data_IF_776917789391
#
_entry.id   IF_776917789391
#
_cell.length_a   1.000
_cell.length_b   1.000
_cell.length_c   1.000
_cell.angle_alpha   90.00
_cell.angle_beta   90.00
_cell.angle_gamma   90.00
#
_symmetry.space_group_name_H-M   'P 1'
#
loop_
_entity.id
_entity.type
_entity.pdbx_description
1 polymer ?
#
# COMPACT_ATOMS: atom_id res chain seq x y z
N UNK A 1 -46.99 50.23 54.59
CA UNK A 1 -47.78 50.21 56.57
C UNK A 1 -47.57 48.69 56.28
N UNK A 2 -46.90 48.79 57.70
CA UNK A 2 -47.16 47.78 58.96
C UNK A 2 -47.70 46.65 58.84
N UNK A 3 -47.21 45.29 59.56
CA UNK A 3 -46.48 45.67 60.54
C UNK A 3 -46.68 43.15 60.31
N UNK A 4 -45.50 42.90 60.96
CA UNK A 4 -45.39 41.95 62.30
C UNK A 4 -46.42 40.66 62.23
N UNK A 5 -45.89 39.05 62.28
CA UNK A 5 -45.94 37.99 62.67
C UNK A 5 -46.62 37.18 63.56
N UNK A 6 -46.36 36.18 63.10
CA UNK A 6 -46.80 35.52 63.92
C UNK A 6 -48.11 33.99 63.40
N UNK A 7 -47.88 32.94 63.97
CA UNK A 7 -48.87 31.38 64.29
C UNK A 7 -49.85 31.16 63.34
N UNK A 8 -49.77 29.86 63.12
CA UNK A 8 -49.41 28.47 63.64
C UNK A 8 -50.37 27.51 62.76
N UNK A 9 -49.34 26.07 62.59
CA UNK A 9 -50.05 24.88 62.23
C UNK A 9 -50.58 24.84 60.70
N UNK A 10 -50.16 23.75 60.17
CA UNK A 10 -50.97 22.84 59.13
C UNK A 10 -50.33 21.77 59.07
N UNK A 11 -50.39 20.36 59.31
CA UNK A 11 -48.91 19.21 58.85
C UNK A 11 -49.68 18.06 57.93
N UNK A 12 -48.92 18.74 56.87
CA UNK A 12 -49.18 18.07 55.43
C UNK A 12 -48.18 17.53 54.78
N UNK A 13 -46.87 18.43 54.92
CA UNK A 13 -45.57 18.70 53.79
C UNK A 13 -44.60 17.99 54.56
N UNK A 14 -44.54 17.17 55.80
CA UNK A 14 -43.16 16.53 56.22
C UNK A 14 -43.00 14.99 55.85
N UNK A 15 -44.29 14.51 55.38
CA UNK A 15 -44.16 13.22 55.19
C UNK A 15 -43.58 12.91 53.76
N UNK A 16 -43.67 13.71 52.97
CA UNK A 16 -42.98 13.56 51.65
C UNK A 16 -41.67 14.24 51.37
N UNK A 17 -41.49 14.72 52.23
CA UNK A 17 -39.68 15.02 52.37
C UNK A 17 -39.08 14.12 52.85
N UNK A 18 -39.55 13.29 54.07
CA UNK A 18 -38.69 12.17 54.50
C UNK A 18 -38.54 11.18 53.71
N UNK A 19 -39.52 10.98 53.19
CA UNK A 19 -40.00 9.68 52.29
C UNK A 19 -38.60 9.68 50.67
N UNK A 20 -38.26 10.90 50.37
CA UNK A 20 -36.96 11.59 49.09
C UNK A 20 -35.99 11.22 49.74
N UNK A 21 -35.48 11.69 50.99
CA UNK A 21 -34.44 11.67 51.86
C UNK A 21 -33.98 9.88 52.07
N UNK A 22 -34.48 9.46 52.53
CA UNK A 22 -34.34 7.93 52.88
C UNK A 22 -34.65 7.15 51.41
N UNK A 23 -35.04 7.42 50.68
CA UNK A 23 -34.72 6.54 49.02
C UNK A 23 -33.75 7.07 48.41
N UNK A 24 -33.08 8.25 48.63
CA UNK A 24 -31.76 8.65 48.45
C UNK A 24 -30.81 7.94 48.76
N UNK A 25 -30.59 8.14 50.14
CA UNK A 25 -29.37 7.61 51.12
C UNK A 25 -29.45 6.15 51.33
N UNK A 26 -30.88 5.17 50.66
CA UNK A 26 -31.17 3.85 50.44
C UNK A 26 -30.13 3.55 49.05
N UNK A 27 -30.42 4.48 47.85
CA UNK A 27 -29.37 4.45 46.56
C UNK A 27 -28.04 4.98 46.83
N UNK A 28 -27.80 5.66 47.87
CA UNK A 28 -26.79 6.02 47.76
C UNK A 28 -25.61 4.70 49.01
N UNK A 29 -26.38 4.20 50.14
CA UNK A 29 -25.75 2.88 50.22
C UNK A 29 -25.77 1.73 49.63
N UNK A 30 -26.45 1.35 48.86
CA UNK A 30 -26.33 0.70 47.33
C UNK A 30 -25.44 0.59 46.46
N UNK A 31 -25.06 1.58 46.60
CA UNK A 31 -23.90 2.18 45.40
C UNK A 31 -22.31 1.71 46.47
N UNK A 32 -22.59 2.43 47.49
CA UNK A 32 -21.41 1.66 48.51
C UNK A 32 -21.39 0.62 48.93
N UNK A 33 -22.54 0.02 48.50
CA UNK A 33 -21.92 -1.65 48.92
C UNK A 33 -21.36 -2.48 47.61
N UNK A 34 -21.49 -1.75 46.58
CA UNK A 34 -20.78 -2.40 45.29
C UNK A 34 -19.32 -2.13 45.08
N UNK A 35 -18.64 -1.16 46.06
CA UNK A 35 -17.58 -1.16 46.47
C UNK A 35 -16.40 -2.27 47.00
N UNK A 36 -16.97 -3.38 47.65
CA UNK A 36 -16.22 -4.12 48.66
C UNK A 36 -16.53 -5.09 48.04
N UNK A 37 -15.55 -5.33 47.19
CA UNK A 37 -15.17 -6.99 46.39
C UNK A 37 -14.32 -7.79 47.60
N UNK A 38 -15.08 -8.65 47.57
CA UNK A 38 -14.55 -9.58 48.62
C UNK A 38 -13.19 -10.53 48.26
N UNK A 39 -11.91 -10.62 49.29
CA UNK A 39 -11.19 -11.14 48.87
C UNK A 39 -11.69 -12.88 48.57
N UNK A 40 -11.50 -13.41 47.44
CA UNK A 40 -11.50 -14.74 47.05
C UNK A 40 -9.90 -15.25 47.46
N UNK A 41 -10.13 -16.20 47.87
CA UNK A 41 -9.51 -17.36 48.86
C UNK A 41 -8.65 -18.17 47.59
N UNK A 42 -6.93 -18.07 47.54
CA UNK A 42 -6.62 -19.01 46.48
C UNK A 42 -7.15 -20.26 46.87
N UNK A 43 -7.57 -20.83 45.80
CA UNK A 43 -7.22 -22.70 45.99
C UNK A 43 -6.94 -23.03 44.70
N UNK A 44 -5.83 -23.85 44.67
CA UNK A 44 -4.40 -24.40 43.61
C UNK A 44 -5.49 -25.21 43.10
N UNK A 45 -6.19 -25.10 41.81
CA UNK A 45 -6.52 -26.07 40.65
C UNK A 45 -6.62 -25.27 39.71
N UNK A 46 -5.12 -25.22 38.72
CA UNK A 46 -5.09 -25.55 37.78
C UNK A 46 -5.68 -25.24 36.43
N UNK A 47 -5.66 -24.05 36.60
CA UNK A 47 -6.29 -23.83 35.15
C UNK A 47 -5.62 -22.59 34.21
N UNK A 48 -4.91 -23.68 32.50
CA UNK A 48 -4.26 -23.09 31.97
C UNK A 48 -4.71 -22.00 31.60
N UNK A 49 -4.25 -20.42 31.97
CA UNK A 49 -4.25 -19.33 31.29
C UNK A 49 -4.25 -19.43 29.35
N UNK A 50 -4.82 -18.77 28.95
CA UNK A 50 -4.61 -18.91 27.16
C UNK A 50 -3.36 -18.05 26.91
N UNK A 51 -2.60 -18.55 26.20
CA UNK A 51 -1.04 -18.41 25.74
C UNK A 51 -1.42 -17.25 25.25
N UNK A 52 -0.92 -15.61 26.12
CA UNK A 52 -0.79 -14.38 25.52
C UNK A 52 0.34 -15.04 24.08
N UNK A 53 0.08 -15.07 22.82
CA UNK A 53 0.78 -15.19 21.76
C UNK A 53 1.33 -13.83 21.32
N UNK A 54 2.73 -14.15 21.90
CA UNK A 54 3.58 -13.17 21.96
C UNK A 54 3.79 -12.79 20.21
N UNK A 55 3.79 -11.53 19.82
CA UNK A 55 3.94 -11.05 18.88
C UNK A 55 5.17 -11.03 18.80
N UNK A 56 5.76 -11.39 17.74
CA UNK A 56 6.87 -11.99 17.72
C UNK A 56 7.49 -10.08 17.54
N UNK A 57 9.08 -9.82 17.79
CA UNK A 57 9.18 -8.40 17.72
C UNK A 57 8.83 -7.40 16.44
N UNK A 58 8.88 -6.68 16.29
CA UNK A 58 8.54 -5.86 15.09
C UNK A 58 9.76 -5.74 13.67
N UNK A 59 9.99 -6.49 13.72
CA UNK A 59 10.75 -6.87 12.46
C UNK A 59 11.43 -5.91 11.25
N UNK A 60 11.61 -5.18 11.63
CA UNK A 60 12.76 -3.98 10.63
C UNK A 60 12.00 -4.35 9.19
N UNK A 61 11.14 -3.13 8.80
CA UNK A 61 10.59 -3.24 7.36
C UNK A 61 11.53 -2.53 6.26
N UNK A 62 12.21 -3.86 5.75
CA UNK A 62 12.96 -3.33 4.74
C UNK A 62 12.81 -3.02 3.61
N UNK A 63 11.86 -2.39 3.42
CA UNK A 63 10.56 -2.00 2.16
C UNK A 63 10.27 -2.20 0.94
N UNK A 64 10.90 -4.12 0.64
CA UNK A 64 10.68 -4.52 -0.13
C UNK A 64 8.80 -5.28 -0.04
N UNK A 65 8.52 -4.91 -1.67
CA UNK A 65 7.23 -5.57 -1.56
C UNK A 65 7.36 -7.21 -1.62
N UNK A 66 7.83 -7.62 -1.11
CA UNK A 66 8.25 -9.10 -1.14
C UNK A 66 8.43 -9.70 0.79
N UNK A 67 8.81 -8.02 1.24
CA UNK A 67 9.58 -8.53 2.92
C UNK A 67 9.05 -9.82 3.58
N UNK A 68 7.25 -9.23 3.89
CA UNK A 68 6.98 -10.12 4.44
C UNK A 68 7.08 -11.90 3.99
N UNK A 69 7.52 -12.09 2.60
CA UNK A 69 7.26 -13.68 2.27
C UNK A 69 8.99 -14.08 2.36
N UNK A 70 9.86 -12.86 2.34
CA UNK A 70 11.03 -13.21 2.86
C UNK A 70 11.69 -13.52 3.61
N UNK A 71 10.68 -12.92 5.31
CA UNK A 71 10.71 -12.84 6.75
C UNK A 71 10.17 -14.07 6.95
N UNK A 72 9.09 -14.36 6.22
CA UNK A 72 8.01 -16.03 6.81
C UNK A 72 8.83 -17.25 6.50
N UNK A 73 9.96 -16.88 5.29
CA UNK A 73 10.53 -18.15 4.74
C UNK A 73 11.79 -18.02 5.88
N UNK A 74 12.84 -17.29 5.85
CA UNK A 74 13.47 -17.03 6.86
C UNK A 74 13.37 -17.58 8.19
N UNK A 75 12.23 -16.99 8.59
CA UNK A 75 11.74 -17.41 9.98
C UNK A 75 11.43 -18.77 10.46
N UNK A 76 11.28 -19.63 9.15
CA UNK A 76 10.74 -20.85 9.68
C UNK A 76 11.80 -21.88 9.22
N UNK A 77 13.08 -21.43 8.29
CA UNK A 77 14.18 -21.83 8.21
C UNK A 77 14.92 -21.61 9.83
N UNK A 78 15.36 -20.55 10.46
CA UNK A 78 15.58 -20.49 11.32
C UNK A 78 15.25 -21.49 13.07
N UNK A 79 14.37 -22.10 12.28
CA UNK A 79 13.78 -23.15 13.42
C UNK A 79 14.42 -24.85 13.12
N UNK A 80 14.79 -24.65 12.01
CA UNK A 80 16.02 -25.48 12.08
C UNK A 80 17.29 -25.28 12.69
N UNK A 81 17.81 -26.45 13.79
CA UNK A 81 18.87 -25.75 14.40
C UNK A 81 20.14 -25.75 13.67
N UNK A 82 20.19 -27.07 12.66
CA UNK A 82 21.39 -26.84 11.31
C UNK A 82 21.19 -25.89 10.52
N UNK A 83 20.19 -25.61 10.12
CA UNK A 83 19.98 -24.07 9.03
C UNK A 83 20.86 -22.85 9.66
N UNK A 84 20.07 -22.86 11.28
CA UNK A 84 20.62 -21.59 11.68
C UNK A 84 21.84 -21.33 12.08
N UNK A 85 22.52 -22.98 12.37
CA UNK A 85 24.09 -22.36 12.48
C UNK A 85 25.16 -22.25 11.35
N UNK A 86 24.14 -22.74 10.32
CA UNK A 86 25.14 -22.55 9.20
C UNK A 86 24.66 -20.90 9.01
N UNK A 87 23.28 -20.84 8.66
CA UNK A 87 23.09 -18.88 8.75
C UNK A 87 23.75 -17.93 9.64
N UNK A 88 24.06 -18.41 10.82
CA UNK A 88 24.94 -17.00 11.61
C UNK A 88 26.44 -17.27 11.38
N UNK A 89 26.96 -18.48 10.77
CA UNK A 89 28.13 -18.67 10.38
C UNK A 89 28.64 -18.51 9.14
N UNK A 90 28.03 -18.44 7.79
CA UNK A 90 28.26 -18.13 6.59
C UNK A 90 28.56 -16.27 6.70
N UNK A 91 29.79 -16.41 5.98
CA UNK A 91 29.83 -14.78 5.23
C UNK A 91 28.87 -14.42 4.22
N UNK A 92 28.29 -13.43 4.55
CA UNK A 92 27.32 -12.32 3.47
C UNK A 92 27.90 -12.69 2.05
N UNK A 93 29.24 -12.60 1.81
CA UNK A 93 29.62 -12.92 -0.15
C UNK A 93 29.38 -14.67 0.07
N UNK A 94 29.55 -15.26 0.83
CA UNK A 94 29.32 -16.57 0.66
C UNK A 94 27.82 -16.84 0.69
N UNK A 95 26.56 -16.17 1.46
CA UNK A 95 25.43 -16.06 0.91
C UNK A 95 24.69 -15.64 0.01
N UNK A 96 25.07 -14.59 -1.02
CA UNK A 96 25.23 -14.00 -2.47
C UNK A 96 26.07 -15.16 -3.68
N UNK A 97 26.76 -15.85 -3.20
CA UNK A 97 27.29 -16.94 -4.19
C UNK A 97 25.96 -18.09 -3.76
N UNK A 98 25.33 -18.44 -3.27
CA UNK A 98 23.95 -19.56 -3.29
C UNK A 98 24.73 -20.56 -2.18
N UNK A 99 25.79 -20.40 -1.42
CA UNK A 99 26.31 -21.72 -0.84
C UNK A 99 25.04 -22.13 0.17
N UNK A 100 24.61 -21.24 0.97
CA UNK A 100 23.52 -21.24 1.73
C UNK A 100 22.43 -22.15 1.26
N UNK A 101 22.26 -21.84 0.43
CA UNK A 101 20.87 -22.08 -0.35
C UNK A 101 21.04 -23.48 -0.70
N UNK A 102 22.36 -24.39 -0.73
CA UNK A 102 22.17 -25.87 -0.97
C UNK A 102 22.13 -26.68 0.58
N UNK A 103 21.99 -25.63 1.51
CA UNK A 103 21.82 -26.13 2.49
C UNK A 103 20.44 -26.61 2.95
N UNK A 104 19.65 -26.06 2.15
CA UNK A 104 18.35 -26.23 2.43
C UNK A 104 17.58 -28.18 2.33
N UNK A 105 18.70 -28.94 1.20
CA UNK A 105 18.23 -30.07 1.08
C UNK A 105 18.29 -30.55 2.68
N UNK A 106 19.38 -30.35 3.34
CA UNK A 106 19.61 -30.85 4.77
C UNK A 106 18.18 -30.36 5.73
N UNK A 107 17.32 -29.69 5.28
CA UNK A 107 16.50 -29.09 6.54
C UNK A 107 15.04 -30.25 6.91
N UNK A 108 14.78 -30.68 7.88
CA UNK A 108 13.85 -30.98 8.02
C UNK A 108 12.32 -31.20 7.26
N UNK A 109 11.99 -31.99 7.43
CA UNK A 109 10.86 -32.32 6.22
C UNK A 109 9.48 -31.10 7.00
N UNK A 110 9.41 -31.03 8.05
CA UNK A 110 8.39 -30.30 8.69
C UNK A 110 8.62 -28.83 8.08
N UNK A 111 9.86 -28.21 8.15
CA UNK A 111 10.16 -26.77 7.73
C UNK A 111 10.03 -26.68 5.85
N UNK A 112 10.23 -27.94 5.00
CA UNK A 112 9.94 -28.36 3.93
C UNK A 112 8.77 -27.49 3.22
N UNK A 113 7.76 -28.62 4.15
CA UNK A 113 6.32 -28.62 3.67
C UNK A 113 5.48 -27.14 4.27
N UNK A 114 6.12 -26.44 4.98
CA UNK A 114 5.55 -25.02 5.22
C UNK A 114 6.47 -24.06 4.03
N UNK A 115 7.66 -24.21 3.81
CA UNK A 115 8.19 -23.43 2.52
C UNK A 115 7.44 -23.51 1.27
N UNK A 116 6.84 -25.04 1.32
CA UNK A 116 5.78 -25.31 0.10
C UNK A 116 4.32 -24.30 0.21
N UNK A 117 4.17 -24.17 1.80
CA UNK A 117 2.96 -23.62 1.66
C UNK A 117 2.94 -22.04 1.38
N UNK A 118 3.86 -22.04 2.12
CA UNK A 118 4.34 -20.02 2.24
C UNK A 118 4.62 -19.84 0.45
N UNK A 119 5.59 -20.66 -0.54
CA UNK A 119 5.25 -20.70 -1.98
C UNK A 119 4.40 -20.15 -2.05
N UNK A 120 3.48 -21.34 -2.10
CA UNK A 120 1.94 -21.17 -2.59
C UNK A 120 0.93 -20.50 -2.14
N UNK A 121 1.03 -19.50 -1.13
CA UNK A 121 0.58 -18.06 -0.99
C UNK A 121 0.71 -16.78 -1.37
N UNK A 122 2.54 -16.99 -1.80
CA UNK A 122 2.93 -15.75 -2.09
C UNK A 122 2.72 -16.12 -3.82
N UNK A 123 2.64 -17.12 -4.63
CA UNK A 123 2.24 -17.39 -5.94
C UNK A 123 0.37 -16.40 -6.04
N UNK A 124 -0.24 -16.89 -4.90
CA UNK A 124 -1.95 -16.73 -4.82
C UNK A 124 -1.61 -15.44 -4.88
N UNK A 125 -1.03 -14.75 -3.60
CA UNK A 125 -0.49 -13.28 -3.90
C UNK A 125 -0.97 -12.09 -4.93
N UNK A 126 0.53 -12.88 -6.04
CA UNK A 126 0.92 -12.03 -7.12
C UNK A 126 -0.33 -12.37 -8.23
N UNK A 127 -0.38 -13.46 -8.16
CA UNK A 127 -1.70 -13.32 -9.06
C UNK A 127 -3.30 -12.58 -9.05
N UNK A 128 -4.01 -12.96 -7.75
CA UNK A 128 -4.20 -11.68 -7.39
C UNK A 128 -4.27 -10.55 -7.66
N UNK A 129 -2.79 -10.20 -7.43
CA UNK A 129 -2.58 -8.49 -7.69
C UNK A 129 -2.24 -7.94 -9.52
N UNK A 130 -2.11 -9.26 -10.31
CA UNK A 130 -1.86 -9.28 -11.33
C UNK A 130 -3.85 -9.31 -12.26
N UNK A 131 -4.35 -10.01 -11.49
CA UNK A 131 -6.11 -9.84 -11.80
C UNK A 131 -6.35 -8.53 -11.62
N UNK A 132 -6.27 -7.71 -10.59
CA UNK A 132 -6.77 -6.89 -9.55
C UNK A 132 -6.04 -5.78 -10.74
N UNK A 133 -5.05 -5.35 -11.37
CA UNK A 133 -4.18 -4.88 -12.43
C UNK A 133 -4.71 -4.62 -13.60
N UNK A 134 -5.12 -6.20 -14.39
CA UNK A 134 -6.23 -6.33 -15.58
C UNK A 134 -7.08 -5.56 -15.13
N UNK A 135 -8.46 -5.75 -14.50
CA UNK A 135 -9.59 -5.36 -14.22
C UNK A 135 -9.90 -3.80 -13.93
N UNK A 136 -8.93 -3.40 -13.91
CA UNK A 136 -8.14 -1.93 -13.31
C UNK A 136 -7.74 -1.02 -15.13
N UNK A 137 -6.91 -1.84 -16.07
CA UNK A 137 -6.52 -1.54 -17.44
C UNK A 137 -7.53 -2.07 -18.45
N UNK A 138 -9.06 -2.01 -18.16
CA UNK A 138 -9.95 -2.34 -18.83
C UNK A 138 -10.15 -3.60 -20.07
N UNK A 139 -8.97 -4.40 -19.64
CA UNK A 139 -8.78 -6.02 -20.31
C UNK A 139 -9.74 -6.48 -20.71
N UNK A 140 -10.64 -6.86 -22.45
CA UNK A 140 -10.92 -7.69 -22.78
C UNK A 140 -10.72 -9.20 -21.96
N UNK A 141 -11.72 -9.63 -22.10
CA UNK A 141 -11.59 -11.31 -21.96
C UNK A 141 -10.95 -12.19 -22.54
N UNK A 142 -9.95 -11.76 -23.37
CA UNK A 142 -8.87 -12.38 -23.85
C UNK A 142 -7.89 -13.24 -22.49
N UNK A 143 -8.20 -14.48 -23.06
CA UNK A 143 -7.24 -15.40 -21.95
C UNK A 143 -5.51 -14.64 -21.18
N UNK A 144 -5.35 -13.79 -20.68
CA UNK A 144 -4.33 -13.41 -20.23
C UNK A 144 -3.46 -14.60 -19.82
N UNK A 145 -1.92 -14.55 -20.03
CA UNK A 145 -1.21 -15.98 -19.58
C UNK A 145 -0.88 -14.86 -18.25
N UNK A 146 -1.32 -15.65 -17.14
CA UNK A 146 -1.12 -15.27 -15.95
C UNK A 146 0.11 -15.66 -15.54
N UNK A 147 0.56 -17.13 -16.24
CA UNK A 147 1.82 -17.51 -16.39
C UNK A 147 3.12 -16.88 -16.90
N UNK A 148 3.11 -15.72 -17.97
CA UNK A 148 4.00 -15.21 -18.40
C UNK A 148 4.20 -13.69 -17.56
N UNK A 149 3.30 -13.42 -16.83
CA UNK A 149 3.25 -12.08 -16.40
C UNK A 149 3.95 -12.16 -14.91
N UNK A 150 3.85 -13.14 -14.20
CA UNK A 150 4.15 -14.21 -13.13
C UNK A 150 6.48 -13.84 -13.70
N UNK A 151 6.54 -13.82 -14.27
CA UNK A 151 7.95 -13.80 -14.90
C UNK A 151 8.58 -12.48 -14.45
N UNK A 152 7.60 -10.90 -14.25
CA UNK A 152 7.85 -9.78 -13.91
C UNK A 152 8.76 -10.13 -12.31
N UNK A 153 8.23 -11.59 -11.51
CA UNK A 153 8.67 -11.45 -10.26
C UNK A 153 10.15 -12.02 -10.49
N UNK A 154 11.34 -11.14 -10.41
CA UNK A 154 12.27 -12.47 -10.21
C UNK A 154 12.69 -13.23 -8.98
N UNK A 155 12.03 -13.03 -8.23
CA UNK A 155 12.46 -13.31 -6.90
C UNK A 155 11.62 -14.96 -6.82
N UNK A 156 10.54 -15.37 -7.13
CA UNK A 156 10.35 -17.02 -7.38
C UNK A 156 10.67 -17.70 -9.00
N UNK A 157 10.30 -18.70 -8.41
CA UNK A 157 10.47 -20.04 -9.74
C UNK A 157 8.67 -20.08 -10.19
N UNK A 158 8.51 -18.97 -10.76
CA UNK A 158 6.84 -19.11 -11.07
C UNK A 158 6.85 -20.68 -12.41
N UNK A 159 7.95 -21.59 -12.58
CA UNK A 159 7.77 -22.90 -13.61
C UNK A 159 7.62 -23.82 -12.91
N UNK A 160 7.74 -23.96 -11.01
CA UNK A 160 7.56 -24.54 -10.23
C UNK A 160 6.44 -24.24 -9.23
N UNK A 161 5.21 -23.49 -9.33
CA UNK A 161 4.27 -22.89 -8.26
C UNK A 161 4.04 -23.45 -6.84
N UNK A 162 4.64 -25.09 -6.92
CA UNK A 162 3.61 -25.71 -5.38
C UNK A 162 4.70 -26.33 -4.43
N UNK A 163 6.42 -26.13 -4.66
CA UNK A 163 7.39 -26.63 -4.52
C UNK A 163 8.61 -25.82 -3.97
N UNK A 164 8.97 -25.21 -2.52
CA UNK A 164 9.78 -24.72 -2.64
C UNK A 164 11.58 -25.20 -2.75
N UNK A 165 11.68 -25.00 -3.22
CA UNK A 165 13.35 -25.58 -3.81
C UNK A 165 14.32 -24.42 -3.68
N UNK A 166 15.95 -25.47 -3.44
CA UNK A 166 17.34 -24.42 -3.36
C UNK A 166 17.49 -23.56 -4.38
N UNK A 167 16.62 -23.54 -5.82
CA UNK A 167 16.34 -22.25 -6.98
C UNK A 167 15.52 -21.20 -5.99
N UNK A 168 14.64 -21.26 -5.55
CA UNK A 168 14.31 -20.59 -5.10
C UNK A 168 14.92 -19.85 -3.84
N UNK A 169 15.18 -20.52 -2.79
CA UNK A 169 16.10 -19.73 -1.84
C UNK A 169 16.85 -18.97 -2.20
N UNK A 170 18.01 -19.67 -3.58
CA UNK A 170 19.05 -18.54 -4.24
C UNK A 170 18.46 -17.64 -5.21
N UNK A 171 17.16 -17.35 -5.68
CA UNK A 171 16.46 -16.61 -6.11
C UNK A 171 15.88 -15.20 -5.22
N UNK A 172 15.27 -15.82 -4.41
CA UNK A 172 14.62 -14.64 -2.95
C UNK A 172 16.05 -14.31 -2.07
N UNK A 173 16.76 -14.91 -1.81
CA UNK A 173 18.14 -14.11 -1.64
C UNK A 173 18.83 -13.45 -2.56
N UNK A 174 19.15 -13.64 -3.48
CA UNK A 174 19.57 -12.54 -4.39
C UNK A 174 18.85 -11.38 -5.26
N UNK A 175 17.85 -11.67 -4.89
CA UNK A 175 16.81 -10.40 -5.38
C UNK A 175 16.98 -9.87 -3.91
N UNK A 176 16.37 -10.18 -3.08
CA UNK A 176 16.37 -9.47 -1.75
C UNK A 176 17.65 -8.51 -1.60
N UNK A 177 19.38 -9.21 -1.88
CA UNK A 177 20.28 -8.49 -1.58
C UNK A 177 20.43 -6.84 -2.91
N UNK A 178 19.59 -7.47 -4.08
CA UNK A 178 20.44 -6.81 -4.92
C UNK A 178 18.90 -5.54 -4.71
N UNK A 179 18.04 -6.00 -4.47
CA UNK A 179 16.57 -5.13 -4.44
C UNK A 179 17.11 -3.80 -3.79
N UNK A 180 17.96 -4.57 -1.99
CA UNK A 180 17.98 -3.63 -0.94
C UNK A 180 19.45 -2.76 -1.68
N UNK A 181 20.54 -3.63 -2.02
CA UNK A 181 21.62 -2.81 -2.49
C UNK A 181 21.24 -1.95 -3.50
N UNK A 182 19.71 -1.55 -4.30
CA UNK A 182 19.76 -0.66 -4.89
C UNK A 182 18.90 0.58 -4.66
N UNK A 183 18.07 -0.07 -3.42
CA UNK A 183 16.79 1.00 -2.99
C UNK A 183 16.73 2.19 -2.84
N UNK A 184 17.45 2.69 -2.14
CA UNK A 184 18.22 3.89 -2.26
C UNK A 184 18.23 4.58 -3.49
N UNK A 185 19.19 4.01 -4.83
CA UNK A 185 19.21 4.17 -5.87
C UNK A 185 18.19 4.21 -7.05
N UNK A 186 17.62 3.24 -6.62
CA UNK A 186 15.80 3.24 -7.36
C UNK A 186 15.16 4.64 -7.25
N UNK A 187 15.25 4.97 -5.60
CA UNK A 187 14.10 6.05 -4.90
C UNK A 187 15.22 7.37 -5.52
N UNK A 188 16.05 7.84 -5.57
CA UNK A 188 16.71 8.61 -6.15
C UNK A 188 16.53 9.02 -7.71
N UNK A 189 16.75 8.00 -8.36
CA UNK A 189 15.96 7.54 -9.71
C UNK A 189 14.74 8.14 -10.12
N UNK A 190 13.30 7.60 -8.92
CA UNK A 190 12.05 8.26 -8.98
C UNK A 190 12.07 9.68 -8.54
N UNK A 191 12.76 9.73 -7.59
CA UNK A 191 12.62 11.51 -7.38
C UNK A 191 12.98 12.34 -8.29
N UNK A 192 14.58 11.99 -9.08
CA UNK A 192 14.80 12.68 -10.19
C UNK A 192 13.81 12.42 -11.70
N UNK A 193 12.86 12.04 -11.43
CA UNK A 193 11.76 11.48 -12.66
C UNK A 193 10.53 12.26 -12.39
N UNK A 194 10.41 12.41 -10.79
CA UNK A 194 9.23 13.67 -10.34
C UNK A 194 9.63 14.76 -10.52
N UNK A 195 10.91 14.96 -10.33
CA UNK A 195 11.12 16.59 -10.59
C UNK A 195 11.27 16.56 -11.94
N UNK A 196 11.85 16.40 -12.85
CA UNK A 196 11.98 16.24 -14.39
C UNK A 196 10.80 16.23 -14.44
N UNK A 197 9.57 15.57 -14.10
CA UNK A 197 8.04 15.54 -14.71
C UNK A 197 7.75 16.84 -14.15
N UNK A 198 7.83 17.59 -12.60
CA UNK A 198 7.03 18.79 -12.23
C UNK A 198 7.67 19.55 -13.09
N UNK A 199 8.96 20.19 -13.66
CA UNK A 199 9.64 21.20 -14.13
C UNK A 199 8.83 20.88 -16.08
N UNK A 200 8.92 20.00 -16.28
CA UNK A 200 8.30 19.60 -17.57
C UNK A 200 7.04 20.35 -17.70
N UNK A 201 5.68 19.58 -16.80
CA UNK A 201 4.57 20.27 -16.65
C UNK A 201 4.57 21.48 -16.61
N UNK A 202 5.14 22.22 -16.10
CA UNK A 202 5.58 23.73 -15.60
C UNK A 202 5.77 24.05 -17.03
N UNK A 203 6.79 24.18 -17.87
CA UNK A 203 7.28 24.05 -18.66
C UNK A 203 5.83 24.47 -19.78
N UNK A 204 5.21 23.45 -19.71
CA UNK A 204 3.95 23.16 -21.00
C UNK A 204 2.82 23.83 -20.72
N UNK A 205 2.58 23.97 -19.26
CA UNK A 205 1.77 25.01 -19.13
C UNK A 205 2.10 26.78 -19.12
N UNK A 206 3.76 26.81 -19.02
CA UNK A 206 4.05 28.06 -19.48
C UNK A 206 3.54 28.69 -21.30
N UNK A 207 3.71 27.54 -21.66
CA UNK A 207 3.59 27.75 -23.58
C UNK A 207 1.75 27.57 -23.49
N UNK A 208 1.11 27.10 -22.86
CA UNK A 208 -0.22 27.55 -23.08
C UNK A 208 -0.57 28.96 -22.68
N UNK A 209 -0.40 29.86 -21.50
CA UNK A 209 -0.45 30.84 -21.23
C UNK A 209 0.08 31.99 -22.17
N UNK A 210 -0.76 33.31 -22.23
CA UNK A 210 -0.30 34.72 -22.79
C UNK A 210 0.64 35.28 -22.28
N UNK A 211 1.49 35.81 -22.97
CA UNK A 211 2.81 36.81 -22.52
C UNK A 211 2.70 36.88 -21.18
N UNK A 212 1.26 38.27 -21.08
CA UNK A 212 1.34 38.66 -19.37
C UNK A 212 0.92 37.93 -18.56
N UNK A 213 0.22 36.61 -18.76
CA UNK A 213 -0.03 35.89 -17.76
C UNK A 213 1.36 35.09 -17.13
N UNK A 214 2.18 34.62 -18.69
CA UNK A 214 3.35 33.67 -18.37
C UNK A 214 4.24 34.46 -17.25
N UNK A 215 4.26 35.69 -17.36
CA UNK A 215 5.34 36.64 -16.62
C UNK A 215 4.60 36.19 -15.06
N UNK A 216 3.40 36.89 -15.12
CA UNK A 216 2.54 36.60 -13.37
C UNK A 216 2.97 35.19 -12.94
N UNK A 217 2.76 33.97 -13.65
CA UNK A 217 3.31 32.96 -13.28
C UNK A 217 4.54 32.61 -12.48
N UNK A 218 5.67 33.26 -13.66
CA UNK A 218 6.84 32.92 -13.41
C UNK A 218 7.15 33.94 -12.17
N UNK A 219 7.05 34.99 -12.01
CA UNK A 219 6.81 35.64 -11.08
C UNK A 219 6.69 35.27 -9.36
N UNK A 220 5.10 34.52 -9.49
CA UNK A 220 4.74 33.73 -8.61
C UNK A 220 5.64 32.44 -8.25
N UNK A 221 6.28 31.92 -9.39
CA UNK A 221 7.01 30.41 -9.12
C UNK A 221 8.41 31.38 -8.24
N UNK A 222 9.00 32.29 -8.64
CA UNK A 222 10.33 32.96 -8.01
C UNK A 222 9.68 33.22 -6.96
N UNK A 223 8.31 33.63 -6.34
CA UNK A 223 7.93 34.14 -5.19
C UNK A 223 8.26 32.97 -4.50
N UNK A 224 7.73 31.44 -4.31
CA UNK A 224 7.39 30.80 -3.92
C UNK A 224 8.88 29.97 -3.56
N UNK A 225 9.49 30.15 -4.58
CA UNK A 225 11.06 29.45 -4.26
C UNK A 225 11.81 30.42 -3.40
N UNK A 226 11.73 31.30 -2.81
CA UNK A 226 12.45 32.72 -2.20
C UNK A 226 11.55 32.09 -0.89
N UNK A 227 10.17 31.98 -0.73
CA UNK A 227 9.47 31.65 0.41
C UNK A 227 9.86 30.33 1.55
N UNK A 228 10.26 29.50 0.49
CA UNK A 228 10.45 27.89 0.55
C UNK A 228 12.39 28.04 0.89
N UNK A 229 13.32 29.24 0.28
CA UNK A 229 14.50 29.31 0.56
C UNK A 229 14.46 29.76 2.24
N UNK A 230 13.40 30.69 2.58
CA UNK A 230 13.63 31.27 4.04
C UNK A 230 13.13 30.65 4.81
N UNK A 231 13.94 29.49 5.20
CA UNK A 231 13.73 28.40 6.06
C UNK A 231 14.73 29.23 7.45
N UNK A 232 14.91 28.81 8.88
CA UNK A 232 15.56 28.22 10.10
C UNK A 232 16.67 27.42 9.36
N UNK A 233 18.18 27.61 9.79
CA UNK A 233 19.56 27.18 9.19
C UNK A 233 18.98 25.91 10.14
N UNK A 234 19.70 25.12 9.02
CA UNK A 234 19.03 23.38 9.39
C UNK A 234 20.82 22.53 9.81
N UNK A 235 20.59 21.91 10.49
CA UNK A 235 21.80 21.23 11.70
C UNK A 235 22.31 20.02 10.50
N UNK A 236 23.61 19.95 10.78
CA UNK A 236 23.92 18.53 10.00
C UNK A 236 23.46 17.49 10.27
N UNK A 237 23.26 16.33 9.16
CA UNK A 237 22.56 15.13 9.99
C UNK A 237 23.52 14.21 10.58
N UNK A 238 23.13 14.22 11.89
CA UNK A 238 24.02 13.14 12.71
C UNK A 238 24.83 14.26 13.48
N UNK A 239 25.02 15.24 13.60
CA UNK A 239 26.07 16.39 14.51
C UNK A 239 25.12 16.91 16.12
N UNK A 240 26.55 17.16 16.85
CA UNK A 240 26.13 17.50 17.72
C UNK A 240 25.15 18.59 18.35
N UNK A 241 24.53 19.56 17.67
CA UNK A 241 23.65 20.53 17.40
C UNK A 241 22.74 19.46 17.32
N UNK A 242 22.04 18.80 16.10
CA UNK A 242 20.81 17.95 15.52
C UNK A 242 20.52 17.60 16.62
N UNK A 243 20.99 16.45 17.50
CA UNK A 243 21.24 15.74 18.46
C UNK A 243 20.80 16.12 19.94
N UNK A 244 21.25 17.54 20.04
CA UNK A 244 21.30 18.17 21.46
C UNK A 244 19.48 19.00 21.04
N UNK A 245 19.18 19.41 19.98
CA UNK A 245 17.87 19.83 19.49
C UNK A 245 16.79 18.66 19.77
N UNK A 246 17.05 17.91 19.12
CA UNK A 246 15.99 17.09 19.26
C UNK A 246 15.99 16.52 20.77
N UNK A 247 17.20 16.11 21.78
CA UNK A 247 16.97 15.79 23.18
C UNK A 247 16.57 16.84 23.94
N UNK A 248 16.11 18.53 23.71
CA UNK A 248 15.98 19.44 23.92
C UNK A 248 13.82 19.58 24.05
N UNK A 249 14.03 19.27 22.72
CA UNK A 249 12.53 19.61 21.81
C UNK A 249 11.95 18.47 21.83
N UNK A 250 11.91 17.04 21.52
CA UNK A 250 11.68 16.03 21.36
C UNK A 250 11.65 14.96 22.91
N UNK A 251 12.66 15.28 23.73
CA UNK A 251 13.00 14.47 25.35
C UNK A 251 12.43 15.56 25.93
N UNK A 252 12.45 16.58 26.01
CA UNK A 252 12.37 18.05 27.02
C UNK A 252 13.26 17.37 28.38
N UNK A 253 14.45 17.00 27.69
CA UNK A 253 15.97 16.98 28.53
C UNK A 253 16.54 18.32 28.52
N UNK A 254 17.69 19.32 29.36
CA UNK A 254 18.42 19.83 29.63
C UNK A 254 19.57 19.68 28.62
N UNK A 255 19.75 20.73 27.46
CA UNK A 255 21.19 20.74 26.23
C UNK A 255 22.36 20.54 26.89
N UNK A 256 22.67 20.71 28.10
CA UNK A 256 23.79 20.82 28.98
C UNK A 256 24.50 19.37 29.85
N UNK A 257 23.30 18.82 29.80
CA UNK A 257 22.95 16.95 30.62
C UNK A 257 23.06 15.82 29.35
N UNK A 258 23.65 16.75 27.92
CA UNK A 258 23.41 15.74 26.84
C UNK A 258 24.31 14.45 26.87
N UNK A 259 24.00 13.23 26.88
CA UNK A 259 25.15 12.02 27.22
C UNK A 259 24.78 11.44 26.08
N UNK A 260 25.54 11.17 25.07
CA UNK A 260 25.84 10.69 23.24
C UNK A 260 24.68 8.95 24.12
N UNK A 261 24.71 8.05 25.04
CA UNK A 261 24.48 7.01 25.07
C UNK A 261 23.13 7.04 25.82
N UNK A 262 22.71 7.87 26.77
CA UNK A 262 21.55 8.25 27.27
C UNK A 262 20.77 8.57 26.16
N UNK A 263 21.29 9.45 24.81
CA UNK A 263 20.14 10.43 24.00
C UNK A 263 20.37 8.32 23.11
N UNK A 264 21.44 7.36 22.72
CA UNK A 264 21.31 6.20 22.28
C UNK A 264 19.79 5.01 23.01
N UNK A 265 20.04 5.34 24.04
CA UNK A 265 19.37 4.51 24.46
C UNK A 265 17.52 4.77 24.80
N UNK A 266 17.19 5.83 24.97
CA UNK A 266 15.81 6.49 24.78
C UNK A 266 15.63 6.49 23.11
N UNK A 267 16.08 6.40 22.20
CA UNK A 267 15.68 6.51 20.90
C UNK A 267 15.63 5.02 20.06
N UNK A 268 16.12 4.31 20.86
CA UNK A 268 16.45 2.60 20.55
C UNK A 268 14.72 2.39 21.11
N UNK A 269 13.80 2.41 20.24
CA UNK A 269 12.64 2.42 20.31
C UNK A 269 11.73 1.15 20.52
N UNK A 270 12.81 0.14 19.68
CA UNK A 270 12.30 -1.24 19.73
C UNK A 270 13.22 -2.27 20.82
N UNK A 271 14.41 -1.79 21.48
CA UNK A 271 15.42 -1.89 22.68
C UNK A 271 16.03 -3.13 22.26
N UNK A 272 16.52 -3.12 20.94
CA UNK A 272 17.75 -4.45 20.35
C UNK A 272 18.57 -3.95 20.60
N UNK A 273 19.40 -2.67 20.90
CA UNK A 273 20.12 -2.18 20.93
C UNK A 273 21.29 -1.63 19.80
N UNK A 274 20.44 -1.48 18.42
CA UNK A 274 20.85 -0.92 17.50
C UNK A 274 19.59 0.55 17.00
N UNK A 275 20.70 1.25 16.36
CA UNK A 275 19.64 2.01 15.30
C UNK A 275 19.23 1.69 14.23
N UNK A 276 17.91 1.21 13.65
CA UNK A 276 17.42 0.57 12.16
C UNK A 276 17.25 2.41 11.36
N UNK A 277 17.30 2.37 10.15
CA UNK A 277 16.78 3.22 9.01
C UNK A 277 15.81 3.96 10.05
N UNK A 278 14.51 3.75 10.20
CA UNK A 278 13.40 4.06 10.74
C UNK A 278 13.44 5.08 12.10
N UNK A 279 14.43 4.85 12.70
CA UNK A 279 14.93 4.94 13.81
C UNK A 279 16.03 6.28 13.72
N UNK A 280 16.60 6.35 13.03
CA UNK A 280 17.41 7.40 11.93
C UNK A 280 16.74 8.48 11.47
N UNK A 281 15.61 7.97 11.01
CA UNK A 281 15.09 8.82 10.00
C UNK A 281 13.81 9.77 10.65
N UNK A 282 13.40 8.92 12.02
CA UNK A 282 12.71 10.00 13.21
C UNK A 282 13.15 10.96 13.70
N UNK A 283 14.79 10.85 14.14
CA UNK A 283 15.20 11.81 14.46
C UNK A 283 15.74 13.00 13.58
N UNK A 284 15.54 12.92 12.51
CA UNK A 284 15.58 14.20 11.55
C UNK A 284 13.84 14.98 11.21
N UNK A 285 12.89 14.27 11.56
CA UNK A 285 12.10 15.14 11.62
C UNK A 285 12.18 16.44 11.85
N UNK A 286 12.12 16.77 13.36
CA UNK A 286 12.47 18.02 13.80
C UNK A 286 13.44 19.24 12.81
N UNK A 287 14.09 18.71 12.28
CA UNK A 287 14.78 19.39 11.59
C UNK A 287 14.25 19.30 10.10
N UNK A 288 14.06 18.55 9.40
CA UNK A 288 12.70 18.88 8.19
C UNK A 288 11.64 19.66 8.21
N UNK A 289 11.16 19.36 9.33
CA UNK A 289 10.12 20.45 10.13
C UNK A 289 10.29 21.85 9.96
N UNK A 290 11.21 22.69 9.96
CA UNK A 290 12.15 23.83 9.70
C UNK A 290 12.01 24.09 8.38
N UNK A 291 12.22 23.72 7.55
CA UNK A 291 12.27 23.73 5.62
C UNK A 291 10.82 23.38 5.24
N UNK A 292 10.17 22.11 5.37
CA UNK A 292 8.74 21.82 4.96
C UNK A 292 7.33 21.99 6.19
N UNK A 293 6.52 22.73 5.78
CA UNK A 293 5.28 22.45 6.30
C UNK A 293 4.17 22.08 5.00
N UNK A 294 3.73 20.55 5.72
CA UNK A 294 2.30 20.03 5.14
C UNK A 294 1.45 21.28 4.59
N UNK A 295 1.20 22.38 5.18
CA UNK A 295 0.47 23.55 5.06
C UNK A 295 0.62 24.48 4.26
N UNK A 296 1.94 24.81 4.06
CA UNK A 296 2.35 25.69 2.82
C UNK A 296 2.19 25.24 1.34
N UNK A 297 2.03 26.04 0.35
CA UNK A 297 1.82 25.18 -0.77
C UNK A 297 3.37 25.72 -1.27
N UNK A 298 3.95 26.00 -1.22
CA UNK A 298 5.79 26.41 -1.56
C UNK A 298 6.24 24.54 -1.17
N UNK A 299 6.11 24.25 -0.50
CA UNK A 299 6.33 22.98 0.40
C UNK A 299 5.94 21.38 -0.17
N UNK A 300 7.01 21.08 -0.85
CA UNK A 300 6.55 19.59 -1.39
C UNK A 300 6.82 18.17 -0.73
N UNK A 301 6.15 17.86 -0.15
CA UNK A 301 6.17 17.02 1.13
C UNK A 301 7.02 15.61 0.43
N UNK A 302 7.20 15.71 -1.06
CA UNK A 302 7.83 14.37 -1.95
C UNK A 302 9.31 14.76 -1.97
N UNK A 303 9.86 16.12 -1.69
CA UNK A 303 11.31 16.88 -1.50
C UNK A 303 11.07 16.55 0.20
N UNK A 304 10.97 16.60 0.79
CA UNK A 304 10.83 15.96 2.26
C UNK A 304 11.40 14.93 2.42
N UNK A 305 10.86 13.75 1.97
CA UNK A 305 11.08 12.50 1.71
C UNK A 305 12.12 12.10 1.43
N UNK A 306 12.42 12.49 0.73
CA UNK A 306 13.82 12.46 -0.46
C UNK A 306 15.00 13.03 0.55
N UNK A 307 15.06 14.68 1.34
CA UNK A 307 15.80 15.30 1.86
C UNK A 307 15.96 14.27 3.13
N UNK A 308 14.85 13.51 3.86
CA UNK A 308 15.04 12.65 4.69
C UNK A 308 16.20 11.26 4.65
N UNK A 309 15.60 10.67 3.34
CA UNK A 309 16.53 9.42 2.53
C UNK A 309 18.02 9.93 2.45
N UNK A 310 17.86 11.48 2.18
CA UNK A 310 19.82 11.97 2.04
C UNK A 310 20.69 12.26 3.27
N UNK A 311 19.64 12.35 4.49
CA UNK A 311 20.35 12.61 5.62
C UNK A 311 20.73 11.02 6.07
N UNK A 312 19.70 10.47 6.01
CA UNK A 312 19.60 9.21 6.80
C UNK A 312 20.88 8.61 5.98
N UNK A 313 21.49 8.28 4.81
CA UNK A 313 22.55 7.68 4.03
C UNK A 313 23.49 8.57 4.15
N UNK A 314 23.42 9.76 4.37
CA UNK A 314 24.65 10.58 4.77
C UNK A 314 25.40 9.56 6.30
N UNK A 315 24.54 9.65 7.08
CA UNK A 315 24.88 9.42 8.64
C UNK A 315 24.90 8.02 8.43
N UNK A 316 24.47 6.67 7.47
CA UNK A 316 24.59 5.51 7.70
C UNK A 316 25.96 5.74 7.06
N UNK A 317 26.62 6.40 5.54
CA UNK A 317 28.20 6.24 5.42
C UNK A 317 29.27 6.43 6.38
N UNK A 318 28.71 7.91 7.25
CA UNK A 318 29.65 8.02 8.36
C UNK A 318 29.87 6.81 9.31
N UNK A 319 28.89 6.55 9.79
CA UNK A 319 28.80 6.00 11.29
C UNK A 319 28.79 4.21 11.01
N UNK A 320 28.08 3.53 10.64
CA UNK A 320 27.91 2.39 9.91
C UNK A 320 29.31 1.88 9.08
N UNK A 321 29.99 1.22 10.04
CA UNK A 321 31.32 1.09 9.45
C UNK A 321 31.70 -0.36 9.16
N UNK A 322 30.34 -1.60 9.47
CA UNK A 322 30.13 -2.55 9.20
C UNK A 322 29.19 -2.69 7.99
N UNK A 323 28.51 -2.53 7.54
CA UNK A 323 27.92 -1.89 6.25
C UNK A 323 26.55 -3.03 6.33
N UNK A 324 26.18 -3.37 7.23
CA UNK A 324 24.70 -4.10 8.09
C UNK A 324 23.38 -3.03 8.01
N UNK A 325 23.60 -2.15 7.71
CA UNK A 325 22.40 -1.07 7.81
C UNK A 325 22.13 -0.83 9.20
N UNK A 326 22.58 -1.48 10.17
CA UNK A 326 22.13 -0.63 11.76
C UNK A 326 23.25 -0.47 12.33
N UNK A 327 23.27 0.87 13.28
CA UNK A 327 24.45 1.59 13.69
C UNK A 327 24.13 1.17 15.07
N UNK A 328 24.88 -0.02 15.47
CA UNK A 328 25.29 -0.24 17.06
C UNK A 328 25.91 1.09 18.00
N UNK A 329 25.68 0.53 18.76
CA UNK A 329 26.10 1.59 20.23
C UNK A 329 27.47 2.00 20.38
N UNK A 330 28.20 0.91 19.65
CA UNK A 330 29.70 1.50 19.95
C UNK A 330 30.14 2.30 18.86
N UNK A 331 29.57 2.11 17.42
CA UNK A 331 30.24 3.03 16.11
C UNK A 331 29.33 4.27 16.74
N UNK A 332 28.23 4.17 17.15
CA UNK A 332 27.58 5.86 17.35
C UNK A 332 28.11 6.04 18.29
N UNK A 333 28.94 5.92 19.25
CA UNK A 333 30.09 6.24 20.27
C UNK A 333 31.62 7.20 19.98
N UNK A 334 32.05 6.04 18.85
CA UNK A 334 32.83 6.50 17.83
C UNK A 334 32.82 7.44 17.20
N UNK A 335 31.66 7.73 16.75
CA UNK A 335 31.07 8.53 15.67
C UNK A 335 31.07 10.24 16.38
N UNK A 336 30.45 10.25 18.13
CA UNK A 336 30.13 11.48 18.95
C UNK A 336 31.62 11.95 19.38
N UNK A 337 32.84 10.94 19.06
CA UNK A 337 33.74 11.54 18.63
C UNK A 337 35.24 11.90 17.46
N UNK A 338 34.26 11.85 16.76
CA UNK A 338 34.71 12.35 15.60
C UNK A 338 34.53 13.72 15.43
N UNK A 339 35.66 14.57 14.69
CA UNK A 339 35.24 15.80 14.79
C UNK A 339 34.22 16.71 13.88
N UNK A 340 33.73 16.10 12.83
CA UNK A 340 32.75 15.99 11.83
C UNK A 340 31.32 16.15 12.80
N UNK A 341 31.43 15.77 13.91
CA UNK A 341 30.32 15.53 15.11
C UNK A 341 30.26 17.12 16.08
N UNK A 342 31.39 17.52 15.83
CA UNK A 342 31.60 18.88 16.63
C UNK A 342 31.60 20.19 16.18
N UNK A 343 31.88 19.79 14.91
CA UNK A 343 32.24 20.76 13.75
C UNK A 343 31.94 20.24 12.54
N UNK A 344 30.58 20.07 12.45
CA UNK A 344 30.08 20.18 10.88
C UNK A 344 30.27 21.42 9.61
N UNK A 345 29.71 20.58 8.87
CA UNK A 345 29.82 21.55 7.55
C UNK A 345 28.53 21.56 7.37
N UNK A 346 28.14 22.88 6.71
CA UNK A 346 26.35 23.15 6.62
C UNK A 346 26.14 22.03 5.50
N UNK A 347 24.83 21.44 6.31
CA UNK A 347 24.25 20.56 5.51
C UNK A 347 23.46 21.78 3.81
N UNK A 348 23.92 20.89 2.51
CA UNK A 348 22.93 21.92 1.42
C UNK A 348 21.98 21.08 0.89
N UNK A 349 20.81 21.84 1.08
CA UNK A 349 19.31 21.47 0.91
C UNK A 349 19.45 21.15 -0.85
N UNK A 350 18.18 20.41 -0.82
CA UNK A 350 18.14 20.22 -2.31
C UNK A 350 17.52 21.77 -3.28
N UNK A 351 17.16 22.27 -2.78
CA UNK A 351 17.57 23.63 -3.31
C UNK A 351 18.46 23.86 -4.21
N UNK A 352 19.43 23.71 -3.13
CA UNK A 352 21.28 24.00 -3.37
C UNK A 352 21.59 22.83 -4.51
N UNK A 353 20.94 22.03 -4.62
CA UNK A 353 21.69 20.99 -5.36
C UNK A 353 20.88 20.33 -6.36
N UNK A 354 20.61 20.63 -7.38
CA UNK A 354 19.73 20.17 -8.25
C UNK A 354 19.89 18.29 -8.64
N UNK A 355 18.73 17.38 -8.66
CA UNK A 355 18.43 16.26 -8.82
C UNK A 355 18.69 15.92 -10.08
N UNK A 356 19.10 16.82 -11.14
CA UNK A 356 18.81 16.71 -12.46
C UNK A 356 19.90 17.88 -13.32
N UNK A 357 20.66 17.51 -14.43
CA UNK A 357 21.42 17.56 -15.42
C UNK A 357 20.43 18.47 -16.33
N UNK A 358 20.21 19.45 -16.77
CA UNK A 358 19.83 20.13 -18.17
C UNK A 358 19.86 19.35 -19.79
N UNK A 359 20.67 18.35 -19.59
CA UNK A 359 20.97 17.38 -20.93
C UNK A 359 20.03 15.85 -19.96
N UNK A 360 19.86 15.65 -18.98
CA UNK A 360 18.87 14.61 -18.56
C UNK A 360 17.52 14.91 -18.74
N UNK A 361 16.93 16.04 -18.31
CA UNK A 361 16.06 16.79 -18.84
C UNK A 361 15.07 16.90 -20.18
N UNK A 362 16.69 17.09 -21.07
CA UNK A 362 16.23 17.19 -22.91
C UNK A 362 15.99 16.27 -22.92
N UNK A 363 16.70 14.79 -22.61
CA UNK A 363 16.49 13.42 -22.93
C UNK A 363 15.19 12.79 -22.49
N UNK A 364 14.89 13.63 -21.42
CA UNK A 364 13.26 13.07 -20.44
C UNK A 364 12.69 13.63 -21.28
N UNK A 365 12.19 14.83 -21.82
CA UNK A 365 11.63 15.15 -22.73
C UNK A 365 11.52 15.22 -24.02
N UNK A 366 12.03 14.74 -24.23
CA UNK A 366 12.03 13.51 -25.92
C UNK A 366 11.60 12.47 -25.79
N UNK A 367 11.94 11.56 -24.48
CA UNK A 367 11.12 9.84 -24.07
C UNK A 367 9.53 10.73 -23.90
N UNK A 368 9.31 11.22 -23.35
CA UNK A 368 7.59 11.91 -23.18
C UNK A 368 7.08 12.21 -24.41
N UNK A 369 8.06 13.03 -25.09
CA UNK A 369 7.05 13.35 -26.74
C UNK A 369 7.35 11.86 -27.75
N UNK A 370 8.01 11.28 -27.93
CA UNK A 370 8.21 9.27 -28.36
C UNK A 370 7.03 9.12 -27.99
N UNK A 371 6.35 8.64 -26.01
CA UNK A 371 5.80 8.07 -25.82
C UNK A 371 4.34 8.50 -25.98
N UNK A 372 4.37 10.11 -25.97
CA UNK A 372 3.35 10.44 -26.54
C UNK A 372 2.49 10.09 -27.87
N UNK A 373 3.85 10.34 -28.96
CA UNK A 373 3.67 9.90 -30.25
C UNK A 373 2.89 8.02 -30.85
N UNK A 374 3.33 7.30 -29.61
CA UNK A 374 3.42 5.78 -29.21
C UNK A 374 1.49 5.87 -29.14
N UNK A 375 1.62 6.45 -28.22
CA UNK A 375 0.11 6.62 -27.39
C UNK A 375 -1.14 7.00 -28.27
N UNK A 376 -0.92 8.27 -28.93
CA UNK A 376 -1.59 8.89 -29.96
C UNK A 376 -1.72 7.36 -30.90
N UNK A 377 -0.58 7.04 -31.73
CA UNK A 377 -1.19 6.29 -32.43
C UNK A 377 -1.86 4.97 -32.64
N UNK A 378 -1.71 4.29 -31.34
CA UNK A 378 -2.36 3.36 -30.47
C UNK A 378 -3.93 3.69 -30.07
N UNK A 379 -3.88 4.70 -29.80
CA UNK A 379 -5.24 5.49 -29.64
C UNK A 379 -6.07 5.47 -31.21
N UNK A 380 -5.38 5.61 -32.17
CA UNK A 380 -5.94 5.85 -33.42
C UNK A 380 -6.00 4.70 -33.83
N UNK A 381 -4.97 3.54 -33.65
CA UNK A 381 -5.56 1.99 -34.09
C UNK A 381 -6.63 1.81 -32.94
N UNK A 382 -6.69 1.67 -31.92
CA UNK A 382 -8.16 1.58 -30.98
C UNK A 382 -9.21 1.99 -31.41
N UNK A 383 -9.22 3.25 -32.08
CA UNK A 383 -10.19 3.94 -32.58
C UNK A 383 -10.96 2.85 -33.80
N UNK A 384 -9.78 2.54 -34.70
CA UNK A 384 -10.56 1.82 -36.44
C UNK A 384 -10.76 0.86 -35.88
N UNK A 385 -10.59 0.02 -34.46
CA UNK A 385 -10.47 -1.79 -34.50
C UNK A 385 -12.59 -0.93 -33.77
N UNK A 386 -12.13 0.00 -32.98
CA UNK A 386 -14.01 -0.22 -32.64
C UNK A 386 -14.88 -0.02 -33.45
N UNK A 387 -14.62 0.83 -34.69
CA UNK A 387 -14.99 1.45 -35.70
C UNK A 387 -15.77 0.54 -36.46
N UNK A 388 -14.66 -0.79 -37.02
CA UNK A 388 -14.81 -2.31 -37.48
C UNK A 388 -15.68 -2.81 -36.87
N UNK A 389 -15.32 -3.32 -35.49
CA UNK A 389 -16.28 -3.89 -35.06
C UNK A 389 -17.77 -3.72 -34.68
N UNK A 390 -18.09 -1.97 -34.54
CA UNK A 390 -19.61 -1.34 -34.55
C UNK A 390 -20.02 -2.16 -35.82
N UNK A 391 -19.58 -2.25 -37.15
CA UNK A 391 -19.74 -2.33 -38.36
C UNK A 391 -20.04 -4.06 -38.26
N UNK A 392 -19.30 -4.59 -37.91
CA UNK A 392 -19.49 -6.50 -37.43
C UNK A 392 -20.72 -6.32 -37.04
N UNK A 393 -21.09 -5.74 -35.84
CA UNK A 393 -22.31 -6.04 -34.59
C UNK A 393 -23.32 -5.28 -36.23
N UNK A 394 -23.56 -4.49 -36.11
CA UNK A 394 -24.70 -4.16 -37.43
C UNK A 394 -24.83 -5.26 -38.42
N UNK A 395 -23.87 -5.58 -39.24
CA UNK A 395 -23.94 -6.80 -39.94
C UNK A 395 -24.69 -8.05 -39.53
N UNK A 396 -24.16 -8.20 -38.34
CA UNK A 396 -24.64 -9.36 -37.47
C UNK A 396 -26.38 -9.32 -37.05
N UNK A 397 -26.55 -7.94 -37.00
CA UNK A 397 -28.05 -8.04 -36.43
C UNK A 397 -29.00 -8.18 -37.42
N UNK A 398 -28.55 -7.07 -38.58
CA UNK A 398 -29.05 -7.63 -39.84
C UNK A 398 -29.22 -8.98 -40.03
N UNK A 399 -28.29 -9.20 -40.65
CA UNK A 399 -28.44 -10.84 -40.35
C UNK A 399 -29.38 -11.65 -39.32
N UNK A 400 -29.27 -11.71 -38.28
CA UNK A 400 -30.66 -11.76 -36.96
C UNK A 400 -31.81 -11.06 -37.41
N UNK A 401 -32.03 -10.38 -38.42
CA UNK A 401 -33.31 -9.52 -38.73
C UNK A 401 -34.12 -10.18 -39.68
N UNK A 402 -33.02 -10.89 -40.60
CA UNK A 402 -33.27 -11.75 -41.73
C UNK A 402 -33.80 -13.10 -41.21
N UNK A 403 -33.00 -13.58 -40.58
CA UNK A 403 -33.42 -14.87 -40.04
C UNK A 403 -34.89 -15.12 -39.25
N UNK A 404 -34.65 -13.87 -38.42
CA UNK A 404 -36.40 -14.10 -37.50
C UNK A 404 -37.21 -13.64 -38.61
N UNK A 405 -37.04 -13.13 -39.79
CA UNK A 405 -38.29 -12.74 -40.84
C UNK A 405 -38.54 -14.12 -41.69
N UNK A 406 -37.28 -14.56 -41.89
CA UNK A 406 -37.87 -16.29 -42.22
C UNK A 406 -38.56 -17.30 -41.32
N UNK A 407 -38.26 -17.06 -40.22
CA UNK A 407 -38.93 -18.03 -39.27
C UNK A 407 -40.15 -17.71 -38.69
N UNK A 408 -40.50 -16.55 -39.16
CA UNK A 408 -41.78 -16.14 -38.38
C UNK A 408 -42.62 -16.46 -40.56
N UNK A 409 -41.75 -15.75 -41.51
CA UNK A 409 -43.02 -16.28 -42.46
C UNK A 409 -42.73 -18.24 -43.02
N UNK A 410 -41.83 -18.27 -42.51
CA UNK A 410 -41.93 -20.01 -42.04
C UNK A 410 -42.91 -20.88 -41.26
N UNK A 411 -43.17 -19.98 -40.14
CA UNK A 411 -44.66 -20.64 -39.63
C UNK A 411 -45.65 -20.29 -39.84
N UNK A 412 -45.96 -19.07 -40.45
CA UNK A 412 -47.30 -18.76 -40.83
C UNK A 412 -47.21 -19.93 -42.25
N UNK A 413 -46.26 -19.91 -43.40
CA UNK A 413 -46.51 -21.10 -44.11
C UNK A 413 -47.05 -22.48 -43.57
N UNK A 414 -46.53 -23.29 -42.42
CA UNK A 414 -46.76 -24.16 -41.79
C UNK A 414 -48.27 -24.07 -41.17
N UNK A 415 -48.48 -22.70 -40.68
CA UNK A 415 -49.86 -22.69 -40.38
C UNK A 415 -50.67 -22.71 -41.65
N UNK A 416 -50.47 -22.64 -42.52
CA UNK A 416 -51.61 -22.29 -43.68
C UNK A 416 -51.91 -23.89 -44.02
N UNK A 417 -50.52 -24.20 -44.61
CA UNK A 417 -50.93 -25.93 -45.06
C UNK A 417 -51.18 -27.26 -43.80
N UNK A 418 -51.19 -26.67 -42.68
CA UNK A 418 -51.91 -27.07 -42.03
C UNK A 418 -53.85 -26.80 -42.25
N UNK A 419 -54.18 -25.23 -41.69
CA UNK A 419 -55.51 -25.47 -42.06
C UNK A 419 -55.64 -25.90 -43.46
N UNK A 420 -54.93 -25.64 -44.67
CA UNK A 420 -55.63 -26.40 -45.73
C UNK A 420 -55.91 -27.73 -45.80
N UNK A 421 -55.08 -28.64 -45.11
CA UNK A 421 -55.58 -29.88 -44.94
C UNK A 421 -56.22 -30.61 -43.80
N UNK A 422 -56.55 -29.33 -42.91
CA UNK A 422 -58.00 -29.88 -41.77
C UNK A 422 -58.98 -29.71 -43.00
N UNK A 423 -58.94 -28.31 -43.86
CA UNK A 423 -60.28 -28.37 -44.71
C UNK A 423 -60.48 -29.58 -45.92
N UNK A 424 -59.32 -30.18 -46.45
CA UNK A 424 -59.18 -30.94 -47.35
C UNK A 424 -59.79 -32.52 -46.80
N UNK A 425 -59.82 -32.49 -45.60
CA UNK A 425 -59.46 -33.42 -44.46
C UNK A 425 -61.50 -33.72 -44.40
N UNK A 426 -61.67 -32.48 -44.21
CA UNK A 426 -63.02 -32.15 -43.71
C UNK A 426 -64.37 -32.42 -45.18
N UNK A 427 -63.94 -32.30 -46.77
CA UNK A 427 -64.56 -32.16 -47.15
C UNK A 427 -64.29 -33.62 -47.86
N UNK A 428 -63.25 -34.88 -47.42
CA UNK A 428 -63.25 -35.46 -47.99
C UNK A 428 -64.03 -36.72 -46.97
N UNK A 429 -64.33 -36.55 -46.07
CA UNK A 429 -65.48 -37.03 -45.31
C UNK A 429 -66.59 -36.71 -44.61
N UNK A 430 -67.27 -36.12 -45.73
CA UNK A 430 -68.75 -36.27 -45.59
C UNK A 430 -69.40 -37.22 -45.67
N UNK A 431 -70.27 -38.19 -45.75
CA UNK A 431 -71.04 -39.24 -46.03
C UNK A 431 -71.85 -38.45 -46.57
N UNK A 432 -71.64 -39.43 -48.04
CA UNK A 432 -73.04 -39.17 -49.26
C UNK A 432 -74.61 -39.27 -48.34
N UNK A 433 -75.38 -38.45 -48.90
CA UNK A 433 -76.68 -38.66 -47.93
C UNK A 433 -77.21 -38.74 -49.47
N UNK A 434 -77.72 -40.02 -49.57
CA UNK A 434 -78.35 -40.60 -50.81
C UNK A 434 -80.23 -40.10 -51.14
N UNK A 435 -80.52 -38.79 -50.87
CA UNK A 435 -81.80 -38.45 -51.23
C UNK A 435 -82.88 -38.39 -52.41
N UNK A 436 -83.54 -39.45 -52.99
CA UNK A 436 -84.24 -39.40 -54.03
C UNK A 436 -85.63 -38.13 -53.73
N UNK A 437 -85.69 -37.58 -55.38
CA UNK A 437 -87.27 -36.79 -54.98
C UNK A 437 -87.00 -36.17 -56.43
N UNK A 438 -87.34 -36.91 -57.70
CA UNK A 438 -88.64 -37.10 -58.36
C UNK A 438 -88.74 -35.99 -59.38
N UNK A 439 -89.19 -36.47 -60.70
CA UNK A 439 -89.49 -35.97 -61.87
C UNK A 439 -90.05 -34.84 -61.95
N UNK A 440 -89.85 -34.08 -63.02
CA UNK A 440 -91.35 -33.36 -63.71
C UNK A 440 -91.84 -32.08 -62.99
N UNK A 441 -91.76 -31.01 -63.24
CA UNK A 441 -92.51 -30.38 -63.77
C UNK A 441 -91.91 -29.04 -65.21
N UNK A 442 -92.16 -28.86 -66.04
CA UNK A 442 -92.20 -28.04 -67.21
C UNK A 442 -92.16 -26.76 -67.18
N UNK A 443 -91.24 -25.79 -66.88
CA UNK A 443 -91.16 -24.33 -68.12
C UNK A 443 -90.00 -24.29 -68.90
#
# INVERSE_FOLDING_TARGET
>A
MILKCCLVCCPRLQMCRSRALVTSWVVLLVQLMCMEAVPISMDKTKVKEPEKVETPPASVDTGLHYDRYLREVIDFLEKDQHFREKLHNTDMEDIKQGKLAKELDFVSHHVRTKLDELKRQEVNRLRTLIKAKQDLEGGNDIAVDHQALLKQFEYLNHMNPHTFEVEDLDRLIKSATKDLENYDKERHEEFKRYEMMKEHDRREHLKTLGEEERKREEEHYEEMRKKHADHPKVNHPGSQNQLKEVWEEADGLDPEDFDPKTFFNIHDTNGDGFFDEQELEALFTKELEKIYDPSNEEDDMVEMEEERLRMREHVMNEVDSNKDRLVSLDEFLIATKKKEFLEPDSWETLEQNQAYTDEEMREFEEHLAQQEQDLNQKAVDLQKQRDELERQQEQLNEQKKELQQVRKTSTVCNNFDHNLSTIHSLMTNAPHFNVKVTPNQLL
#
